data_IF_001355700149
#
_entry.id   IF_001355700149
#
_cell.length_a   1.000
_cell.length_b   1.000
_cell.length_c   1.000
_cell.angle_alpha   90.00
_cell.angle_beta   90.00
_cell.angle_gamma   90.00
#
_symmetry.space_group_name_H-M   'P 1'
#
loop_
_entity.id
_entity.type
_entity.pdbx_description
1 polymer ?
#
# COMPACT_ATOMS: atom_id res chain seq x y z
N UNK A 1 -15.65 28.77 29.21
CA UNK A 1 -13.95 29.41 29.93
C UNK A 1 -13.67 27.90 29.88
N UNK A 2 -12.50 27.47 29.38
CA UNK A 2 -11.67 26.68 28.78
C UNK A 2 -10.90 26.28 30.47
N UNK A 3 -11.12 25.04 30.89
CA UNK A 3 -10.46 24.54 31.79
C UNK A 3 -9.38 23.99 31.05
N UNK A 4 -8.50 24.47 31.60
CA UNK A 4 -7.14 24.34 31.52
C UNK A 4 -6.38 22.97 32.29
N UNK A 5 -6.54 22.10 31.05
CA UNK A 5 -6.06 20.55 31.40
C UNK A 5 -4.66 21.00 32.16
N UNK A 6 -4.44 20.36 33.37
CA UNK A 6 -3.00 20.14 34.19
C UNK A 6 -2.20 19.57 32.89
N UNK A 7 -1.01 20.31 32.97
CA UNK A 7 -0.12 19.48 32.38
C UNK A 7 0.51 18.17 32.43
N UNK A 8 0.64 17.80 33.94
CA UNK A 8 -0.30 16.30 34.00
C UNK A 8 -1.04 15.24 33.38
N UNK A 9 -2.24 16.05 33.45
CA UNK A 9 -3.44 15.54 32.86
C UNK A 9 -3.08 14.80 31.27
N UNK A 10 -2.54 15.86 30.22
CA UNK A 10 -1.94 16.12 29.08
C UNK A 10 -1.10 15.05 28.94
N UNK A 11 -0.32 14.67 29.32
CA UNK A 11 1.18 13.73 29.65
C UNK A 11 0.36 12.23 30.13
N UNK A 12 -0.65 12.21 31.22
CA UNK A 12 -1.06 11.19 30.95
C UNK A 12 -2.07 10.82 29.91
N UNK A 13 -2.54 11.30 29.43
CA UNK A 13 -3.58 11.45 28.26
C UNK A 13 -2.56 10.67 27.11
N UNK A 14 -1.49 11.07 26.80
CA UNK A 14 -0.45 10.57 25.61
C UNK A 14 0.11 9.27 26.31
N UNK A 15 0.22 8.99 27.07
CA UNK A 15 1.04 7.79 27.41
C UNK A 15 0.04 7.19 27.55
N UNK A 16 -1.12 6.78 27.83
CA UNK A 16 -2.62 5.99 28.13
C UNK A 16 -2.49 5.85 26.45
N UNK A 17 -2.78 6.66 25.12
CA UNK A 17 -2.91 6.83 24.32
C UNK A 17 -2.02 6.19 23.31
N UNK A 18 -0.05 5.85 23.56
CA UNK A 18 0.75 5.62 23.42
C UNK A 18 1.34 3.93 23.69
N UNK A 19 0.14 3.76 24.75
CA UNK A 19 0.44 2.75 25.50
C UNK A 19 -0.58 1.88 24.80
N UNK A 20 -1.80 2.55 24.55
CA UNK A 20 -2.88 1.46 23.59
C UNK A 20 -2.56 1.28 21.98
N UNK A 21 -1.96 2.21 21.29
CA UNK A 21 -1.03 2.41 20.27
C UNK A 21 -0.28 1.21 20.32
N UNK A 22 0.81 1.32 21.29
CA UNK A 22 1.63 0.24 21.30
C UNK A 22 0.82 -1.15 21.53
N UNK A 23 0.12 -1.48 22.06
CA UNK A 23 -0.33 -2.33 22.51
C UNK A 23 -1.29 -3.23 21.03
N UNK A 24 -2.02 -2.02 20.40
CA UNK A 24 -2.69 -2.69 19.11
C UNK A 24 -1.55 -3.10 17.88
N UNK A 25 -0.78 -2.60 17.86
CA UNK A 25 0.64 -2.65 16.89
C UNK A 25 1.08 -4.25 16.95
N UNK A 26 1.54 -3.98 18.38
CA UNK A 26 2.04 -5.18 19.07
C UNK A 26 1.06 -6.69 18.55
N UNK A 27 0.34 -6.67 18.64
CA UNK A 27 -1.06 -7.29 18.44
C UNK A 27 -1.17 -8.06 16.95
N UNK A 28 -1.54 -6.57 15.85
CA UNK A 28 -0.75 -6.55 14.66
C UNK A 28 0.05 -7.50 14.12
N UNK A 29 1.07 -7.18 14.69
CA UNK A 29 2.08 -7.61 13.99
C UNK A 29 2.46 -9.10 14.71
N UNK A 30 2.16 -9.75 16.11
CA UNK A 30 1.94 -10.63 16.42
C UNK A 30 1.09 -11.47 15.04
N UNK A 31 -0.53 -10.91 15.09
CA UNK A 31 -1.43 -11.61 14.13
C UNK A 31 -1.02 -12.28 12.52
N UNK A 32 -0.40 -11.25 12.10
CA UNK A 32 0.83 -11.22 10.91
C UNK A 32 1.63 -11.99 10.64
N UNK A 33 2.02 -12.43 11.58
CA UNK A 33 3.36 -13.65 12.31
C UNK A 33 3.04 -14.61 12.35
N UNK A 34 1.53 -15.07 12.95
CA UNK A 34 0.88 -16.21 13.26
C UNK A 34 -0.02 -16.43 11.68
N UNK A 35 -0.12 -15.58 10.82
CA UNK A 35 -0.24 -16.14 9.50
C UNK A 35 0.88 -16.49 8.47
N UNK A 36 2.27 -15.87 8.99
CA UNK A 36 2.99 -16.15 7.86
C UNK A 36 3.80 -17.40 8.64
N UNK A 37 3.32 -18.30 9.47
CA UNK A 37 3.99 -19.26 9.89
C UNK A 37 2.72 -20.16 8.97
N UNK A 38 3.98 -21.39 8.14
CA UNK A 38 3.25 -22.66 7.40
C UNK A 38 2.20 -23.20 8.09
N UNK A 39 1.74 -23.38 8.59
CA UNK A 39 1.10 -24.41 9.47
C UNK A 39 -0.26 -23.95 9.47
N UNK A 40 -0.58 -22.38 8.70
CA UNK A 40 -2.02 -21.67 8.81
C UNK A 40 -2.02 -21.40 6.92
N UNK A 41 -0.91 -22.02 6.21
CA UNK A 41 -1.86 -22.15 5.12
C UNK A 41 -2.65 -23.07 4.26
N UNK A 42 -2.59 -24.01 5.30
CA UNK A 42 -3.59 -25.34 5.24
C UNK A 42 -5.40 -24.81 5.47
N UNK A 43 -5.43 -23.41 6.00
CA UNK A 43 -6.83 -23.15 6.48
C UNK A 43 -7.42 -21.84 5.50
N UNK A 44 -7.29 -21.57 4.74
CA UNK A 44 -7.65 -20.35 3.70
C UNK A 44 -8.65 -19.21 4.63
N UNK A 45 -9.66 -20.08 5.22
CA UNK A 45 -10.51 -19.06 5.76
C UNK A 45 -10.14 -18.24 7.08
N UNK A 46 -9.51 -18.77 7.64
CA UNK A 46 -8.53 -18.28 8.95
C UNK A 46 -7.51 -17.00 8.42
N UNK A 47 -6.72 -17.65 6.99
CA UNK A 47 -5.70 -16.30 6.19
C UNK A 47 -6.82 -15.33 5.91
N UNK A 48 -7.93 -15.56 5.60
CA UNK A 48 -9.19 -14.73 4.64
C UNK A 48 -9.57 -13.09 5.91
N UNK A 49 -9.78 -14.07 7.13
CA UNK A 49 -10.32 -13.52 8.04
C UNK A 49 -9.24 -12.87 8.98
N UNK A 50 -7.97 -13.07 9.77
CA UNK A 50 -6.76 -12.88 9.84
C UNK A 50 -6.34 -11.66 9.06
N UNK A 51 -6.36 -12.01 7.77
CA UNK A 51 -5.95 -10.32 6.90
C UNK A 51 -7.12 -9.43 7.26
N UNK A 52 -8.25 -9.41 6.78
CA UNK A 52 -8.87 -8.58 7.41
C UNK A 52 -9.58 -7.86 8.46
N UNK A 53 -9.07 -8.29 9.75
CA UNK A 53 -8.66 -8.33 10.70
C UNK A 53 -7.74 -7.08 11.28
N UNK A 54 -6.53 -7.23 10.08
CA UNK A 54 -5.15 -6.57 10.12
C UNK A 54 -5.31 -5.37 9.74
N UNK A 55 -6.14 -5.69 8.33
CA UNK A 55 -6.68 -3.91 7.60
C UNK A 55 -7.42 -3.38 8.56
N UNK A 56 -8.62 -3.78 9.51
CA UNK A 56 -9.31 -3.25 10.06
C UNK A 56 -9.12 -2.09 11.40
N UNK A 57 -7.82 -3.55 11.61
CA UNK A 57 -6.60 -2.86 13.03
C UNK A 57 -5.88 -1.67 12.66
N UNK A 58 -5.44 -1.72 11.21
CA UNK A 58 -4.25 -0.95 11.10
C UNK A 58 -5.52 0.65 10.21
N UNK A 59 -6.84 0.68 9.93
CA UNK A 59 -7.65 1.68 9.92
C UNK A 59 -8.40 2.68 11.56
N UNK A 60 -8.13 1.46 12.18
CA UNK A 60 -8.33 2.07 13.19
C UNK A 60 -7.48 3.03 14.07
N UNK A 61 -6.28 2.28 13.81
CA UNK A 61 -5.07 2.84 14.47
C UNK A 61 -4.16 4.43 13.52
N UNK A 62 -4.81 4.33 12.43
CA UNK A 62 -4.79 5.12 11.56
C UNK A 62 -5.85 6.68 12.65
N UNK A 63 -7.03 6.16 12.37
CA UNK A 63 -8.10 7.17 12.86
C UNK A 63 -7.84 7.59 14.74
N UNK A 64 -7.13 6.88 15.30
CA UNK A 64 -6.78 7.14 16.84
C UNK A 64 -5.33 8.36 16.66
N UNK A 65 -4.60 7.48 15.42
CA UNK A 65 -3.35 8.86 15.58
C UNK A 65 -3.83 9.96 15.37
N UNK A 66 -4.59 10.35 14.17
CA UNK A 66 -5.44 11.83 13.83
C UNK A 66 -6.22 12.56 15.28
N UNK A 67 -6.88 11.60 15.37
CA UNK A 67 -7.86 12.30 16.47
C UNK A 67 -7.20 12.41 18.19
N UNK A 68 -6.25 11.47 18.56
CA UNK A 68 -5.95 11.47 19.84
C UNK A 68 -4.52 12.17 19.77
N UNK A 69 -3.65 11.59 19.32
CA UNK A 69 -2.20 12.24 19.20
C UNK A 69 -1.66 13.39 18.81
N UNK A 70 -3.00 14.05 17.18
CA UNK A 70 -2.72 15.04 16.44
C UNK A 70 -4.19 16.13 17.00
N UNK A 71 -4.70 15.82 18.19
CA UNK A 71 -5.35 16.35 19.29
C UNK A 71 -6.39 16.84 18.48
N UNK A 72 -6.80 16.47 17.17
CA UNK A 72 -7.80 17.14 16.35
C UNK A 72 -9.66 17.11 16.19
N UNK A 73 -9.38 16.45 17.53
CA UNK A 73 -10.87 16.13 17.73
C UNK A 73 -11.78 17.19 17.43
N UNK A 74 -11.26 17.72 18.63
CA UNK A 74 -11.21 18.72 19.86
C UNK A 74 -10.99 20.38 19.30
N UNK A 75 -10.53 20.52 17.85
CA UNK A 75 -9.76 21.73 17.17
C UNK A 75 -10.56 22.05 16.00
N UNK A 76 -10.46 23.32 16.04
CA UNK A 76 -10.85 23.98 14.06
C UNK A 76 -11.09 23.36 13.35
N UNK A 77 -11.89 22.72 12.85
CA UNK A 77 -12.17 21.93 11.29
C UNK A 77 -11.10 22.13 10.41
N UNK A 78 -10.94 23.36 10.25
CA UNK A 78 -9.64 23.81 9.35
C UNK A 78 -8.24 23.39 9.43
N UNK A 79 -7.38 22.99 10.67
CA UNK A 79 -6.58 22.28 10.82
C UNK A 79 -6.80 20.86 10.54
N UNK A 80 -8.06 20.24 10.97
CA UNK A 80 -8.37 18.55 10.68
C UNK A 80 -7.86 18.36 9.47
N UNK A 81 -8.28 19.56 8.66
CA UNK A 81 -8.29 19.60 7.00
C UNK A 81 -6.99 19.18 6.22
N UNK A 82 -6.17 20.26 7.14
CA UNK A 82 -4.88 20.24 6.64
C UNK A 82 -3.82 19.04 6.68
N UNK A 83 -4.39 18.07 8.15
CA UNK A 83 -3.65 16.44 7.64
C UNK A 83 -4.68 15.86 7.04
N UNK A 84 -6.04 15.87 6.93
CA UNK A 84 -6.42 15.21 6.07
C UNK A 84 -6.62 14.89 4.89
N UNK A 85 -6.54 16.27 4.18
CA UNK A 85 -6.33 16.45 2.67
C UNK A 85 -4.83 15.66 2.13
N UNK A 86 -3.39 15.82 2.67
CA UNK A 86 -2.15 15.01 2.41
C UNK A 86 -2.84 13.56 2.46
N UNK A 87 -3.31 13.24 3.73
CA UNK A 87 -3.30 11.58 3.64
C UNK A 87 -4.23 11.14 2.52
N UNK A 88 -5.69 12.01 2.05
CA UNK A 88 -6.26 11.60 1.28
C UNK A 88 -5.28 11.40 -0.21
N UNK A 89 -4.77 12.65 -0.37
CA UNK A 89 -3.99 12.69 -1.68
C UNK A 89 -3.18 11.53 -1.97
N UNK A 90 -2.48 11.19 -0.58
CA UNK A 90 -1.53 10.20 -0.35
C UNK A 90 -2.39 9.28 -0.73
N UNK A 91 -3.23 8.62 -0.71
CA UNK A 91 -4.15 7.13 -1.08
C UNK A 91 -4.27 7.08 -2.37
N UNK A 92 -4.84 8.62 -3.34
CA UNK A 92 -4.82 8.49 -4.42
C UNK A 92 -3.84 8.38 -5.43
N UNK A 93 -2.99 9.37 -4.80
CA UNK A 93 -1.06 8.73 -5.60
C UNK A 93 -0.84 7.39 -5.60
N UNK A 94 -0.96 6.71 -4.71
CA UNK A 94 -0.41 5.59 -4.80
C UNK A 94 -1.42 4.61 -5.82
N UNK A 95 -2.63 5.23 -5.81
CA UNK A 95 -3.97 4.06 -6.80
C UNK A 95 -2.91 4.58 -7.84
N UNK A 96 -2.97 5.92 -8.53
CA UNK A 96 -2.40 6.34 -9.63
C UNK A 96 -1.30 5.55 -10.15
N UNK A 97 -0.23 6.45 -8.96
CA UNK A 97 1.40 5.53 -9.51
C UNK A 97 1.20 3.86 -9.60
N UNK A 98 0.66 2.86 -9.35
CA UNK A 98 0.42 1.61 -9.17
C UNK A 98 -0.51 1.56 -10.73
N UNK A 99 -1.65 2.13 -10.93
CA UNK A 99 -2.13 2.18 -11.97
C UNK A 99 -1.13 2.91 -13.37
N UNK A 100 -0.53 3.87 -13.43
CA UNK A 100 0.37 4.05 -14.45
C UNK A 100 1.72 3.07 -14.75
N UNK A 101 2.26 2.74 -13.32
CA UNK A 101 2.75 1.66 -13.10
C UNK A 101 2.64 0.23 -14.03
N UNK A 102 1.89 0.20 -14.19
CA UNK A 102 0.64 -1.30 -14.55
C UNK A 102 0.91 -1.11 -16.22
N UNK A 103 0.71 0.05 -16.54
CA UNK A 103 0.24 0.56 -18.12
C UNK A 103 1.75 0.91 -18.59
N UNK A 104 2.46 1.22 -17.98
CA UNK A 104 3.88 1.37 -18.19
C UNK A 104 4.95 -0.19 -18.38
N UNK A 105 4.67 -1.08 -17.74
CA UNK A 105 5.34 -2.22 -17.89
C UNK A 105 4.38 -2.86 -18.63
N UNK A 106 3.14 -2.92 -19.04
CA UNK A 106 2.37 -3.81 -20.31
C UNK A 106 3.46 -2.91 -21.59
N UNK A 107 3.04 -2.01 -22.17
CA UNK A 107 4.02 -0.96 -22.99
C UNK A 107 5.86 -1.53 -23.49
N UNK A 108 6.28 -1.72 -22.58
CA UNK A 108 7.60 -1.80 -22.58
C UNK A 108 7.68 -3.56 -22.81
N UNK A 109 6.63 -4.81 -22.40
CA UNK A 109 6.48 -5.96 -23.12
C UNK A 109 6.44 -5.82 -24.49
N UNK A 110 4.96 -4.87 -25.22
CA UNK A 110 4.81 -4.86 -26.44
C UNK A 110 5.66 -4.82 -27.10
N UNK A 111 6.50 -3.60 -26.48
CA UNK A 111 7.89 -2.86 -27.22
C UNK A 111 8.84 -4.23 -27.64
N UNK A 112 9.50 -4.53 -26.33
CA UNK A 112 10.22 -5.64 -26.84
C UNK A 112 9.53 -7.01 -27.63
N UNK A 113 8.53 -7.29 -27.43
CA UNK A 113 7.95 -8.15 -28.72
C UNK A 113 8.20 -8.08 -29.92
N UNK A 114 7.67 -6.49 -30.31
CA UNK A 114 8.09 -5.95 -31.83
C UNK A 114 9.48 -5.68 -31.92
N UNK A 115 10.13 -5.44 -31.26
CA UNK A 115 11.10 -5.35 -31.44
C UNK A 115 12.02 -6.82 -32.11
N UNK A 116 11.97 -8.15 -31.52
CA UNK A 116 12.12 -9.24 -31.30
C UNK A 116 11.43 -9.72 -32.61
N UNK A 117 10.21 -9.29 -32.86
CA UNK A 117 10.26 -9.31 -34.52
C UNK A 117 10.62 -9.01 -35.69
N UNK A 118 11.10 -8.08 -35.78
CA UNK A 118 12.30 -7.17 -36.62
C UNK A 118 13.54 -7.77 -36.23
N UNK A 119 13.98 -8.23 -35.35
CA UNK A 119 14.93 -8.50 -35.42
C UNK A 119 15.37 -10.09 -36.36
N UNK A 120 14.06 -10.96 -36.39
CA UNK A 120 14.15 -12.12 -36.62
C UNK A 120 14.46 -12.02 -38.31
N UNK A 121 14.85 -12.11 -39.11
CA UNK A 121 14.65 -12.30 -40.32
C UNK A 121 13.40 -12.99 -41.18
N UNK A 122 12.54 -12.24 -41.40
CA UNK A 122 11.43 -13.12 -41.59
C UNK A 122 11.86 -14.99 -42.59
N UNK A 123 11.13 -15.43 -42.40
CA UNK A 123 11.47 -17.17 -43.16
C UNK A 123 11.87 -16.73 -44.14
N UNK A 124 11.12 -15.99 -44.98
CA UNK A 124 10.94 -15.68 -47.00
C UNK A 124 12.30 -14.78 -47.36
N UNK A 125 12.68 -13.89 -46.82
CA UNK A 125 13.88 -13.24 -47.02
C UNK A 125 14.90 -13.07 -46.93
N UNK A 126 15.47 -14.83 -46.62
CA UNK A 126 17.18 -15.17 -46.86
C UNK A 126 16.68 -15.73 -48.16
N UNK A 127 17.33 -14.63 -49.78
CA UNK A 127 17.67 -15.11 -50.68
C UNK A 127 18.58 -15.92 -50.26
N UNK A 128 19.21 -17.35 -50.50
CA UNK A 128 19.88 -17.99 -50.30
C UNK A 128 21.10 -18.12 -51.68
N UNK A 129 22.37 -18.32 -52.06
CA UNK A 129 22.73 -18.12 -53.24
C UNK A 129 22.06 -18.98 -54.66
N UNK A 130 21.76 -20.37 -53.73
CA UNK A 130 21.32 -20.90 -54.35
C UNK A 130 19.53 -20.55 -55.52
N UNK A 131 19.48 -19.53 -54.92
CA UNK A 131 18.00 -19.17 -55.65
C UNK A 131 18.57 -17.86 -57.31
N UNK A 132 19.93 -17.96 -57.13
CA UNK A 132 20.69 -17.10 -58.32
C UNK A 132 20.91 -17.71 -59.66
N UNK A 133 21.08 -18.74 -59.14
CA UNK A 133 21.73 -20.03 -60.19
C UNK A 133 21.30 -20.68 -60.76
N UNK A 134 19.67 -20.75 -61.02
CA UNK A 134 18.51 -21.48 -61.75
C UNK A 134 18.10 -20.29 -62.29
N UNK A 135 18.81 -19.31 -63.25
CA UNK A 135 18.17 -17.98 -63.72
C UNK A 135 18.58 -18.51 -65.27
#
# INVERSE_FOLDING_TARGET
>A
MAGHLSYEDSKKAVWKGLGLLAAVTLAEVFLSLMKAAEWAEDIQWVFVLASLLIIILSVYKAYFIIYEFMHMGYEVKGLAMSVLLPMFLLVWALIAFFSEGSYWKDNRAEIEDRNQLEATPGVGAVITDEDFVVG
#
